data_IF_446998850524
#
_entry.id   IF_446998850524
#
_cell.length_a   1.000
_cell.length_b   1.000
_cell.length_c   1.000
_cell.angle_alpha   90.00
_cell.angle_beta   90.00
_cell.angle_gamma   90.00
#
_symmetry.space_group_name_H-M   'P 1'
#
loop_
_entity.id
_entity.type
_entity.pdbx_description
1 polymer ?
#
# COMPACT_ATOMS: atom_id res chain seq x y z
N UNK A 1 -54.04 -16.36 31.15
CA UNK A 1 -53.51 -15.90 29.87
C UNK A 1 -53.36 -14.08 30.18
N UNK A 2 -52.19 -13.53 30.52
CA UNK A 2 -50.87 -13.69 29.51
C UNK A 2 -50.71 -12.30 28.85
N UNK A 3 -50.19 -11.23 29.32
CA UNK A 3 -49.42 -10.62 28.40
C UNK A 3 -50.57 -8.86 27.88
N UNK A 4 -50.33 -7.96 27.72
CA UNK A 4 -49.38 -7.18 27.82
C UNK A 4 -49.51 -5.27 27.78
N UNK A 5 -48.67 -4.60 29.09
CA UNK A 5 -48.64 -3.45 28.29
C UNK A 5 -48.26 -2.90 27.01
N UNK A 6 -49.03 -1.58 26.26
CA UNK A 6 -47.94 -1.54 25.68
C UNK A 6 -48.60 0.29 25.67
N UNK A 7 -48.05 1.68 25.84
CA UNK A 7 -47.85 2.39 26.17
C UNK A 7 -48.30 3.61 24.95
N UNK A 8 -48.91 4.76 25.06
CA UNK A 8 -48.73 5.77 24.43
C UNK A 8 -48.09 6.02 22.99
N UNK A 9 -48.72 5.90 22.18
CA UNK A 9 -47.99 5.91 20.79
C UNK A 9 -47.78 7.58 20.18
N UNK A 10 -46.68 8.07 20.87
CA UNK A 10 -46.46 9.39 20.46
C UNK A 10 -45.90 9.84 18.97
N UNK A 11 -47.21 9.87 18.00
CA UNK A 11 -46.50 9.97 16.54
C UNK A 11 -46.07 11.68 16.48
N UNK A 12 -44.65 11.63 17.19
CA UNK A 12 -44.10 12.89 16.73
C UNK A 12 -43.96 12.46 15.07
N UNK A 13 -44.20 13.28 14.19
CA UNK A 13 -43.45 13.89 13.13
C UNK A 13 -42.66 14.71 13.10
N UNK A 14 -41.42 14.30 12.55
CA UNK A 14 -40.18 15.19 12.23
C UNK A 14 -40.21 14.71 10.86
N UNK A 15 -40.41 16.02 9.64
CA UNK A 15 -39.86 15.99 8.44
C UNK A 15 -38.72 16.63 8.46
N UNK A 16 -37.35 16.36 8.71
CA UNK A 16 -35.96 16.62 8.46
C UNK A 16 -35.84 16.51 6.84
N UNK A 17 -35.55 18.00 6.44
CA UNK A 17 -35.16 18.22 5.01
C UNK A 17 -33.39 17.55 5.36
N UNK A 18 -33.44 17.22 4.40
CA UNK A 18 -31.71 16.40 4.08
C UNK A 18 -31.14 17.75 3.27
N UNK A 19 -30.38 18.41 4.34
CA UNK A 19 -29.21 19.40 3.78
C UNK A 19 -28.21 19.13 3.23
N UNK A 20 -28.25 18.97 1.35
CA UNK A 20 -27.04 18.64 0.08
C UNK A 20 -26.53 19.70 0.85
N UNK A 21 -25.31 19.77 1.90
CA UNK A 21 -24.42 20.50 1.71
C UNK A 21 -23.61 20.47 0.20
N UNK A 22 -22.74 21.26 -0.66
CA UNK A 22 -22.28 20.79 -1.47
C UNK A 22 -20.92 20.75 -0.83
N UNK A 23 -20.78 19.45 -0.55
CA UNK A 23 -19.02 18.98 -0.18
C UNK A 23 -18.09 19.13 -1.45
N UNK A 24 -17.81 20.61 -1.32
CA UNK A 24 -16.65 21.56 -2.44
C UNK A 24 -15.05 20.82 -2.43
N UNK A 25 -15.48 19.73 -1.19
CA UNK A 25 -14.09 19.47 -0.74
C UNK A 25 -13.83 18.79 -2.51
N UNK A 26 -12.63 18.77 -2.74
CA UNK A 26 -11.73 18.36 -4.22
C UNK A 26 -11.71 16.69 -3.48
N UNK A 27 -11.77 15.51 -4.83
CA UNK A 27 -11.87 14.43 -4.32
C UNK A 27 -10.51 14.13 -3.55
N UNK A 28 -10.22 14.16 -2.21
CA UNK A 28 -8.79 13.59 -2.21
C UNK A 28 -8.35 11.83 -2.98
N UNK A 29 -7.48 12.44 -3.65
CA UNK A 29 -7.07 11.61 -4.42
C UNK A 29 -5.83 10.69 -3.29
N UNK A 30 -5.78 10.07 -3.25
CA UNK A 30 -5.13 8.99 -2.68
C UNK A 30 -3.68 9.39 -3.03
N UNK A 31 -2.64 9.96 -2.13
CA UNK A 31 -1.18 10.00 -2.33
C UNK A 31 -0.91 8.61 -2.81
N UNK A 32 -0.58 8.05 -4.10
CA UNK A 32 -0.14 6.66 -4.49
C UNK A 32 1.15 6.87 -3.87
N UNK A 33 1.60 6.55 -2.79
CA UNK A 33 2.57 6.37 -2.75
C UNK A 33 3.36 5.33 -3.94
N UNK A 34 4.31 6.01 -4.16
CA UNK A 34 4.57 5.52 -5.87
C UNK A 34 5.87 4.65 -5.40
N UNK A 35 5.51 3.65 -4.24
CA UNK A 35 6.81 2.79 -3.90
C UNK A 35 6.19 1.60 -5.02
N UNK A 36 7.82 1.35 -5.74
CA UNK A 36 7.62 0.29 -6.89
C UNK A 36 6.90 -1.54 -6.35
N UNK A 37 6.21 -1.61 -6.96
CA UNK A 37 5.63 -2.87 -6.88
C UNK A 37 6.01 -4.25 -7.14
N UNK A 38 6.70 -5.21 -6.73
CA UNK A 38 7.29 -6.36 -7.06
C UNK A 38 6.24 -7.29 -6.83
N UNK A 39 6.32 -8.22 -7.96
CA UNK A 39 5.45 -10.03 -7.93
C UNK A 39 6.37 -10.42 -6.64
N UNK A 40 5.58 -11.85 -6.08
CA UNK A 40 6.18 -12.77 -5.01
C UNK A 40 6.83 -13.62 -6.12
N UNK A 41 7.48 -13.24 -7.07
CA UNK A 41 8.17 -14.98 -7.84
C UNK A 41 9.23 -14.90 -7.34
N UNK A 42 9.78 -15.92 -7.31
CA UNK A 42 11.20 -16.34 -6.57
C UNK A 42 12.17 -16.92 -8.43
N UNK A 43 12.37 -16.06 -8.69
CA UNK A 43 13.90 -16.06 -10.11
C UNK A 43 15.14 -15.56 -9.43
N UNK A 44 15.60 -16.17 -8.43
CA UNK A 44 16.73 -15.40 -8.16
C UNK A 44 17.57 -14.41 -8.89
N UNK A 45 18.03 -13.44 -8.11
CA UNK A 45 19.58 -12.56 -9.24
C UNK A 45 20.52 -12.43 -8.05
N UNK A 46 21.45 -12.09 -8.46
CA UNK A 46 23.09 -11.82 -7.56
C UNK A 46 23.49 -10.53 -8.27
N UNK A 47 22.99 -9.39 -7.22
CA UNK A 47 23.37 -8.11 -7.65
C UNK A 47 24.34 -7.63 -6.81
N UNK A 48 25.48 -7.26 -7.97
CA UNK A 48 26.93 -6.37 -7.01
C UNK A 48 26.24 -4.88 -7.29
N UNK A 49 26.02 -4.63 -5.93
CA UNK A 49 25.98 -3.03 -5.25
C UNK A 49 27.33 -2.22 -5.46
N UNK A 50 27.10 -0.77 -5.01
CA UNK A 50 28.43 -0.66 -4.42
C UNK A 50 27.74 1.06 -3.58
N UNK A 51 28.41 1.16 -2.60
CA UNK A 51 27.95 1.83 -1.25
C UNK A 51 29.21 2.37 -0.76
N UNK A 52 29.61 3.51 -0.69
CA UNK A 52 30.57 4.75 -0.48
C UNK A 52 32.16 4.27 -1.22
N UNK A 53 31.78 3.72 -2.23
CA UNK A 53 32.85 3.19 -2.87
C UNK A 53 33.53 1.94 -2.95
N UNK A 54 32.66 1.05 -1.60
CA UNK A 54 32.75 -0.50 -1.89
C UNK A 54 31.83 -1.48 -2.37
N UNK A 55 31.98 -2.31 -3.14
CA UNK A 55 31.27 -3.38 -4.31
C UNK A 55 31.08 -4.41 -2.95
N UNK A 56 29.66 -5.10 -2.80
CA UNK A 56 29.59 -6.04 -2.73
C UNK A 56 28.42 -6.78 -3.48
N UNK A 57 28.09 -7.92 -3.23
CA UNK A 57 26.99 -8.68 -3.72
C UNK A 57 25.77 -9.21 -2.93
N UNK A 58 24.82 -9.15 -3.38
CA UNK A 58 23.62 -9.48 -2.14
C UNK A 58 22.47 -10.41 -3.45
N UNK A 59 22.14 -11.27 -3.09
CA UNK A 59 20.65 -12.35 -3.82
C UNK A 59 19.40 -11.23 -3.08
N UNK A 60 18.83 -11.37 -4.33
CA UNK A 60 17.00 -10.83 -4.34
C UNK A 60 16.91 -11.93 -4.56
N UNK A 61 14.76 -11.98 -4.66
CA UNK A 61 14.21 -12.88 -5.23
C UNK A 61 13.97 -13.12 -6.18
N UNK A 62 13.78 -11.82 -7.16
CA UNK A 62 13.66 -11.34 -8.63
C UNK A 62 14.36 -10.03 -8.90
N UNK A 63 14.49 -9.94 -10.26
CA UNK A 63 14.84 -8.71 -10.72
C UNK A 63 14.22 -7.31 -10.58
N UNK A 64 13.32 -7.53 -10.33
CA UNK A 64 12.19 -6.20 -9.72
C UNK A 64 12.81 -5.47 -8.52
N UNK A 65 13.20 -6.89 -7.53
CA UNK A 65 13.56 -6.11 -5.76
C UNK A 65 14.91 -5.93 -5.90
N UNK A 66 15.99 -6.21 -6.51
CA UNK A 66 16.83 -5.72 -7.07
C UNK A 66 17.14 -4.07 -7.11
N UNK A 67 16.32 -3.80 -7.97
CA UNK A 67 15.97 -2.32 -8.38
C UNK A 67 15.30 -1.50 -7.64
N UNK A 68 14.48 -1.87 -7.30
CA UNK A 68 13.39 -1.82 -5.62
C UNK A 68 13.64 -1.67 -4.92
N UNK A 69 14.08 -2.55 -3.78
CA UNK A 69 14.20 -2.22 -2.73
C UNK A 69 15.44 -2.31 -2.20
N UNK A 70 16.30 -1.35 -3.04
CA UNK A 70 17.72 -0.82 -2.59
C UNK A 70 18.00 0.66 -1.93
N UNK A 71 17.83 1.22 -0.80
CA UNK A 71 18.34 2.19 -0.48
C UNK A 71 18.91 3.22 -1.42
N UNK A 72 18.83 4.79 -1.87
CA UNK A 72 19.44 5.34 -2.49
C UNK A 72 20.51 5.92 -2.71
N UNK A 73 21.41 5.49 -1.55
CA UNK A 73 22.61 5.62 -1.54
C UNK A 73 23.67 4.62 -1.87
N UNK A 74 22.77 3.85 -2.07
CA UNK A 74 23.20 2.40 -3.31
C UNK A 74 23.34 2.30 -4.86
N UNK A 75 23.94 1.94 -5.21
CA UNK A 75 23.87 2.03 -7.05
C UNK A 75 24.44 0.31 -7.42
N UNK A 76 23.36 -0.25 -8.06
CA UNK A 76 23.19 -1.55 -8.68
C UNK A 76 24.55 -1.56 -9.79
N UNK A 77 25.55 -2.05 -9.88
CA UNK A 77 26.40 -1.90 -11.06
C UNK A 77 26.52 -3.09 -11.68
N UNK A 78 25.77 -4.66 -11.19
CA UNK A 78 25.01 -5.57 -12.22
C UNK A 78 24.08 -6.30 -11.48
N UNK A 79 23.47 -7.13 -12.30
CA UNK A 79 22.78 -8.11 -11.98
C UNK A 79 22.50 -9.48 -12.59
N UNK A 80 22.92 -10.70 -12.22
CA UNK A 80 23.07 -11.78 -13.00
C UNK A 80 21.92 -12.53 -12.19
N UNK A 81 21.74 -13.89 -13.30
CA UNK A 81 20.94 -14.96 -12.98
C UNK A 81 20.94 -15.80 -12.34
N UNK A 82 20.65 -16.23 -11.07
CA UNK A 82 20.56 -17.08 -10.05
C UNK A 82 21.08 -16.69 -8.97
N UNK A 83 21.36 -16.90 -7.43
CA UNK A 83 21.51 -16.27 -5.96
C UNK A 83 23.27 -16.10 -6.24
N UNK A 84 23.98 -15.46 -5.25
CA UNK A 84 24.97 -15.23 -5.12
C UNK A 84 25.65 -16.39 -4.57
N UNK A 85 26.93 -16.98 -4.82
CA UNK A 85 27.63 -18.06 -4.21
C UNK A 85 28.23 -17.99 -2.69
#
# INVERSE_FOLDING_TARGET
MKYLALPCLLLLTACSTAQTEPNDTPPVRPILNNQPVCTMEYMPVCATLEQNGQQFTKTFGNRCSAHSFIPKDIKVIKVDDGACE
#
